data_IF_392095927255
#
_entry.id   IF_392095927255
#
_cell.length_a   1.000
_cell.length_b   1.000
_cell.length_c   1.000
_cell.angle_alpha   90.00
_cell.angle_beta   90.00
_cell.angle_gamma   90.00
#
_symmetry.space_group_name_H-M   'P 1'
#
loop_
_entity.id
_entity.type
_entity.pdbx_description
1 polymer ?
#
# COMPACT_ATOMS: atom_id res chain seq x y z
N UNK A 1 -15.15 4.56 28.56
CA UNK A 1 -15.40 4.44 26.93
C UNK A 1 -13.91 3.75 26.41
N UNK A 2 -14.00 3.03 25.46
CA UNK A 2 -13.20 2.13 25.18
C UNK A 2 -13.08 3.56 23.22
N UNK A 3 -11.72 3.84 23.03
CA UNK A 3 -11.12 4.34 22.69
C UNK A 3 -11.19 3.43 20.92
N UNK A 4 -12.02 4.02 19.97
CA UNK A 4 -11.74 3.17 18.64
C UNK A 4 -11.01 3.55 17.70
N UNK A 5 -9.66 2.82 17.63
CA UNK A 5 -8.80 3.11 16.41
C UNK A 5 -9.30 2.49 14.47
N UNK A 6 -8.89 3.39 13.53
CA UNK A 6 -9.34 2.94 12.48
C UNK A 6 -7.34 3.13 11.78
N UNK A 7 -7.58 2.29 10.61
CA UNK A 7 -6.59 1.85 9.87
C UNK A 7 -6.75 2.80 8.33
N UNK A 8 -6.17 3.91 8.21
CA UNK A 8 -6.45 4.52 7.32
C UNK A 8 -4.93 4.49 6.44
N UNK A 9 -5.23 4.55 4.70
CA UNK A 9 -4.10 4.56 3.96
C UNK A 9 -3.75 6.24 4.01
N UNK A 10 -2.40 6.30 3.83
CA UNK A 10 -1.67 7.64 3.96
C UNK A 10 -1.41 8.40 2.43
N UNK A 11 -2.24 7.06 1.20
CA UNK A 11 -2.33 7.95 -0.02
C UNK A 11 -3.84 8.21 -0.23
N UNK A 12 -4.31 7.66 -0.20
CA UNK A 12 -5.87 8.10 -0.41
C UNK A 12 -6.67 8.39 0.45
N UNK A 13 -6.91 7.94 1.86
CA UNK A 13 -7.58 8.22 2.96
C UNK A 13 -8.57 6.88 3.20
N UNK A 14 -8.02 5.69 2.07
CA UNK A 14 -8.98 4.67 2.29
C UNK A 14 -9.11 4.03 3.42
N UNK A 15 -10.24 3.48 4.06
CA UNK A 15 -10.74 3.29 5.28
C UNK A 15 -10.40 1.32 5.55
N UNK A 16 -9.69 0.80 6.07
CA UNK A 16 -9.18 -0.43 5.82
C UNK A 16 -10.08 -1.13 6.99
N UNK A 17 -10.08 -1.33 8.09
CA UNK A 17 -10.45 -2.16 9.51
C UNK A 17 -10.93 -0.83 10.72
N UNK A 18 -11.66 -1.14 11.59
CA UNK A 18 -11.99 -0.06 12.78
C UNK A 18 -11.92 -1.23 13.73
N UNK A 19 -11.75 -1.13 15.10
CA UNK A 19 -11.11 -1.96 16.19
C UNK A 19 -10.76 -1.21 17.72
N UNK A 20 -10.09 -1.80 18.64
CA UNK A 20 -9.81 -1.81 19.49
C UNK A 20 -8.18 -1.23 19.47
N UNK A 21 -6.91 -2.27 18.95
CA UNK A 21 -5.82 -2.03 18.58
C UNK A 21 -5.43 -1.89 17.34
N UNK A 22 -4.18 -1.21 17.13
CA UNK A 22 -3.94 -1.21 15.77
C UNK A 22 -2.81 -2.38 15.08
N UNK A 23 -2.18 -3.45 16.33
CA UNK A 23 -1.39 -4.53 15.63
C UNK A 23 -2.60 -5.36 15.27
N UNK A 24 -3.51 -5.44 15.67
CA UNK A 24 -4.56 -6.51 15.97
C UNK A 24 -5.33 -6.52 14.45
N UNK A 25 -5.76 -4.96 14.37
CA UNK A 25 -6.35 -4.82 12.56
C UNK A 25 -5.40 -5.14 11.48
N UNK A 26 -3.92 -4.62 11.72
CA UNK A 26 -3.01 -4.76 11.09
C UNK A 26 -3.28 -6.56 10.45
N UNK A 27 -3.19 -7.21 11.47
CA UNK A 27 -3.24 -8.52 11.44
C UNK A 27 -4.28 -9.45 10.24
N UNK A 28 -5.20 -8.70 10.37
CA UNK A 28 -6.79 -9.34 9.52
C UNK A 28 -6.99 -8.63 8.03
N UNK A 29 -6.15 -7.44 8.10
CA UNK A 29 -6.09 -6.20 6.27
C UNK A 29 -5.27 -7.53 5.68
N UNK A 30 -5.68 -8.62 4.83
CA UNK A 30 -5.22 -9.02 3.61
C UNK A 30 -5.10 -7.91 2.33
N UNK A 31 -4.05 -7.69 1.67
CA UNK A 31 -3.63 -7.21 0.78
C UNK A 31 -2.57 -5.93 0.79
N UNK A 32 -3.40 -5.43 2.19
CA UNK A 32 -2.88 -3.81 2.72
C UNK A 32 -1.14 -4.04 3.31
N UNK A 33 0.00 -2.64 2.89
CA UNK A 33 1.17 -3.06 2.93
C UNK A 33 1.74 -1.69 4.40
N UNK A 34 2.08 -2.07 5.39
CA UNK A 34 2.71 -1.41 6.40
C UNK A 34 4.31 -1.50 5.73
N UNK A 35 4.32 -0.07 5.95
CA UNK A 35 6.28 -0.27 5.56
C UNK A 35 6.52 0.99 5.81
N UNK A 36 7.41 1.38 6.43
CA UNK A 36 8.37 2.69 7.14
C UNK A 36 7.57 3.55 8.01
N UNK A 37 6.03 2.79 8.45
CA UNK A 37 5.21 3.42 9.21
C UNK A 37 3.83 3.68 8.29
N UNK A 38 3.86 3.41 7.48
CA UNK A 38 2.57 4.13 6.10
C UNK A 38 2.04 2.86 6.45
N UNK A 39 0.84 2.77 6.38
CA UNK A 39 -0.76 1.84 5.81
C UNK A 39 -0.70 2.35 4.18
N UNK A 40 -0.65 1.65 3.16
CA UNK A 40 -0.94 1.32 2.12
C UNK A 40 -2.01 0.39 1.52
N UNK A 41 -3.14 0.57 0.78
CA UNK A 41 -4.49 0.31 0.68
C UNK A 41 -3.64 -0.59 -0.72
N UNK A 42 -4.68 -1.67 -0.86
CA UNK A 42 -4.32 -2.79 -1.45
C UNK A 42 -4.46 -1.55 -3.19
N UNK A 43 -4.97 -0.94 -3.44
CA UNK A 43 -5.47 -0.13 -4.79
C UNK A 43 -3.82 0.96 -4.83
N UNK A 44 -3.95 1.91 -3.89
CA UNK A 44 -2.44 2.48 -3.95
C UNK A 44 -1.70 1.41 -3.99
N UNK A 45 -1.09 0.74 -3.58
CA UNK A 45 0.24 -0.66 -3.87
C UNK A 45 -0.09 -0.99 -5.14
N UNK A 46 -1.17 -1.36 -5.88
CA UNK A 46 -1.31 -1.32 -7.27
C UNK A 46 -0.55 -0.19 -8.29
N UNK A 47 -1.15 0.86 -8.16
CA UNK A 47 -0.92 2.01 -8.52
C UNK A 47 0.53 2.47 -8.59
N UNK A 48 1.25 2.43 -7.37
CA UNK A 48 2.31 2.76 -6.90
C UNK A 48 3.49 1.61 -7.98
N UNK A 49 2.93 0.10 -7.86
CA UNK A 49 3.71 -0.76 -8.50
C UNK A 49 4.06 -0.61 -10.21
N UNK A 50 2.95 0.06 -10.62
CA UNK A 50 2.35 0.27 -12.27
C UNK A 50 3.45 1.41 -12.67
N UNK A 51 3.59 2.78 -11.36
CA UNK A 51 3.96 3.70 -11.99
C UNK A 51 6.35 3.18 -11.92
N UNK A 52 6.08 2.19 -11.08
CA UNK A 52 7.47 2.00 -10.68
C UNK A 52 8.29 1.38 -11.80
N UNK A 53 7.13 0.53 -12.73
CA UNK A 53 7.27 -0.16 -13.75
C UNK A 53 7.65 0.70 -15.23
N UNK A 54 6.99 1.97 -15.51
CA UNK A 54 6.81 2.32 -16.55
C UNK A 54 7.92 3.19 -16.28
N UNK A 55 8.24 4.08 -15.24
CA UNK A 55 9.85 4.54 -14.94
C UNK A 55 10.96 3.50 -14.84
N UNK A 56 10.64 2.43 -15.58
CA UNK A 56 12.06 1.72 -15.35
C UNK A 56 12.60 1.70 -17.35
N UNK A 57 13.53 2.61 -17.74
CA UNK A 57 13.92 2.30 -19.10
C UNK A 57 14.04 1.57 -19.77
N UNK A 58 13.16 1.30 -21.17
CA UNK A 58 13.36 0.20 -21.50
C UNK A 58 14.82 -0.29 -22.14
N UNK A 59 15.87 -0.19 -21.52
CA UNK A 59 17.24 -0.10 -21.45
C UNK A 59 17.87 -1.86 -22.34
N UNK A 60 17.59 -2.26 -23.44
CA UNK A 60 17.89 -3.43 -23.79
C UNK A 60 17.07 -3.82 -25.05
N UNK A 61 17.49 -3.56 -25.88
CA UNK A 61 17.43 -4.15 -27.35
C UNK A 61 17.65 -3.19 -28.44
N UNK A 62 18.88 -2.84 -28.71
CA UNK A 62 19.26 -2.52 -29.75
C UNK A 62 20.18 -3.42 -30.30
N UNK A 63 19.28 -4.19 -31.24
CA UNK A 63 20.21 -5.41 -32.23
C UNK A 63 21.30 -4.52 -33.16
N UNK A 64 22.39 -5.55 -33.08
CA UNK A 64 23.44 -5.66 -33.80
C UNK A 64 22.71 -5.03 -35.33
N UNK A 65 23.19 -3.65 -36.16
CA UNK A 65 23.26 -3.70 -37.39
C UNK A 65 24.96 -3.54 -37.86
#
# INVERSE_FOLDING_TARGET
MSAQVAIVCDHCGDIGAVGAAPPELRARLSGWTWRNGLDICPLCRLVVKDRRREDRPESGRQGAG
#
